data_IF_357226749160
#
_entry.id   IF_357226749160
#
_cell.length_a   1.000
_cell.length_b   1.000
_cell.length_c   1.000
_cell.angle_alpha   90.00
_cell.angle_beta   90.00
_cell.angle_gamma   90.00
#
_symmetry.space_group_name_H-M   'P 1'
#
loop_
_entity.id
_entity.type
_entity.pdbx_description
1 polymer ?
#
# COMPACT_ATOMS: atom_id res chain seq x y z
N UNK A 1 18.59 -35.03 15.48
CA UNK A 1 19.56 -34.55 14.27
C UNK A 1 19.36 -33.07 14.34
N UNK A 2 20.00 -32.26 14.60
CA UNK A 2 19.20 -30.45 15.16
C UNK A 2 19.34 -30.01 13.61
N UNK A 3 18.60 -29.26 13.04
CA UNK A 3 18.77 -28.61 12.35
C UNK A 3 19.17 -27.14 12.62
N UNK A 4 20.55 -27.25 12.48
CA UNK A 4 21.23 -25.84 13.19
C UNK A 4 20.30 -24.36 12.31
N UNK A 5 19.19 -24.20 12.22
CA UNK A 5 18.94 -22.83 11.56
C UNK A 5 19.81 -21.80 11.77
N UNK A 6 19.78 -21.15 10.80
CA UNK A 6 20.88 -20.04 11.38
C UNK A 6 20.49 -18.78 12.33
N UNK A 7 21.45 -18.58 13.08
CA UNK A 7 21.39 -17.71 14.00
C UNK A 7 20.52 -16.09 13.89
N UNK A 8 20.70 -16.18 12.63
CA UNK A 8 19.87 -14.77 11.57
C UNK A 8 18.39 -15.00 11.75
N UNK A 9 17.73 -16.20 11.36
CA UNK A 9 16.84 -16.61 11.42
C UNK A 9 15.92 -16.75 12.34
N UNK A 10 16.58 -17.40 13.49
CA UNK A 10 16.30 -17.35 15.18
C UNK A 10 15.89 -16.06 15.81
N UNK A 11 17.18 -15.03 15.61
CA UNK A 11 16.68 -13.90 16.03
C UNK A 11 15.40 -13.08 15.01
N UNK A 12 15.52 -13.36 13.75
CA UNK A 12 14.20 -12.65 13.10
C UNK A 12 13.06 -13.34 13.40
N UNK A 13 12.75 -14.88 13.87
CA UNK A 13 11.60 -15.57 14.45
C UNK A 13 11.23 -14.99 15.58
N UNK A 14 12.36 -14.16 16.56
CA UNK A 14 12.38 -13.70 18.27
C UNK A 14 11.35 -12.74 18.17
N UNK A 15 11.48 -11.86 16.92
CA UNK A 15 10.25 -10.60 16.69
C UNK A 15 8.75 -11.06 16.96
N UNK A 16 8.49 -12.24 16.41
CA UNK A 16 7.01 -12.66 16.89
C UNK A 16 6.46 -13.39 17.81
N UNK A 17 5.20 -13.37 18.16
CA UNK A 17 4.96 -13.98 19.46
C UNK A 17 5.14 -15.31 19.41
N UNK A 18 5.58 -16.17 20.34
CA UNK A 18 5.57 -17.65 20.09
C UNK A 18 4.56 -18.28 19.63
N UNK A 19 3.22 -17.74 20.01
CA UNK A 19 2.21 -18.25 19.05
C UNK A 19 1.75 -17.68 17.51
N UNK A 20 2.56 -16.60 16.91
CA UNK A 20 2.49 -16.05 15.53
C UNK A 20 4.24 -17.41 14.68
N UNK A 21 4.89 -17.58 15.45
CA UNK A 21 6.04 -18.66 14.98
C UNK A 21 5.70 -19.43 14.04
N UNK A 22 4.80 -20.56 14.42
CA UNK A 22 4.44 -21.47 13.70
C UNK A 22 3.69 -20.97 12.74
N UNK A 23 2.69 -19.95 11.99
CA UNK A 23 2.07 -19.12 11.26
C UNK A 23 3.36 -18.88 10.45
N UNK A 24 4.29 -18.30 10.45
CA UNK A 24 5.29 -17.35 9.69
C UNK A 24 5.91 -18.68 9.36
N UNK A 25 6.61 -19.69 9.91
CA UNK A 25 7.12 -21.13 9.70
C UNK A 25 6.87 -21.96 8.26
N UNK A 26 5.19 -21.60 8.89
CA UNK A 26 4.33 -22.49 7.92
C UNK A 26 4.27 -21.52 6.43
N UNK A 27 4.47 -20.30 6.32
CA UNK A 27 3.99 -19.53 5.16
C UNK A 27 4.97 -20.86 3.71
N UNK A 28 5.76 -21.28 3.97
CA UNK A 28 6.97 -21.46 3.07
C UNK A 28 6.46 -22.96 2.36
N UNK A 29 5.48 -23.57 3.41
CA UNK A 29 5.05 -25.26 2.73
C UNK A 29 3.22 -24.93 2.35
N UNK A 30 2.99 -23.72 3.13
CA UNK A 30 1.43 -23.18 2.61
C UNK A 30 1.71 -23.11 1.09
N UNK A 31 2.65 -22.19 0.52
CA UNK A 31 2.92 -21.72 -0.91
C UNK A 31 3.64 -22.88 -2.28
N UNK A 32 3.84 -23.98 -1.25
CA UNK A 32 4.23 -24.96 -2.12
C UNK A 32 3.27 -26.00 -2.44
N UNK A 33 2.35 -26.20 -1.22
CA UNK A 33 0.71 -26.84 -1.29
C UNK A 33 -0.16 -26.65 -2.07
N UNK A 34 0.12 -25.14 -2.49
CA UNK A 34 -1.14 -24.82 -3.04
C UNK A 34 -1.47 -25.13 -4.26
N UNK A 35 -0.55 -26.13 -4.84
CA UNK A 35 -1.30 -26.90 -6.14
C UNK A 35 -2.22 -28.04 -6.05
N UNK A 36 -2.97 -28.00 -5.64
CA UNK A 36 -4.58 -28.98 -5.80
C UNK A 36 -5.18 -29.71 -4.36
N UNK A 37 -6.47 -29.52 -4.36
CA UNK A 37 -7.05 -30.74 -3.37
C UNK A 37 -7.02 -31.73 -4.57
N UNK A 38 -6.29 -33.18 -3.52
CA UNK A 38 -6.58 -34.39 -3.37
C UNK A 38 -5.53 -35.02 -2.78
N UNK A 39 -6.55 -35.47 -1.55
CA UNK A 39 -5.99 -36.13 -0.43
C UNK A 39 -5.34 -37.57 -1.17
N UNK A 40 -3.83 -37.41 -1.04
CA UNK A 40 -2.85 -39.10 -0.66
C UNK A 40 -1.70 -38.15 0.65
N UNK A 41 -1.68 -39.36 1.46
CA UNK A 41 -0.83 -38.94 1.94
C UNK A 41 0.95 -39.30 1.23
N UNK A 42 1.82 -38.20 1.28
CA UNK A 42 2.87 -39.16 0.04
C UNK A 42 4.34 -37.58 0.66
N UNK A 43 5.32 -38.19 1.02
CA UNK A 43 6.14 -37.08 1.73
C UNK A 43 6.81 -36.51 0.43
N UNK A 44 6.26 -35.14 0.59
CA UNK A 44 6.95 -34.02 -0.66
C UNK A 44 8.50 -34.29 -0.25
N UNK A 45 9.35 -33.91 -1.38
CA UNK A 45 10.52 -34.21 -1.20
C UNK A 45 11.15 -32.78 -0.40
N UNK A 46 12.47 -32.64 0.67
CA UNK A 46 12.23 -31.82 1.09
C UNK A 46 13.16 -31.09 0.05
N UNK A 47 13.35 -30.06 -0.28
CA UNK A 47 14.26 -29.42 -1.06
C UNK A 47 14.00 -27.89 -1.98
N UNK A 48 12.23 -27.94 -2.33
CA UNK A 48 11.86 -27.60 -3.43
C UNK A 48 12.02 -25.95 -3.59
N UNK A 49 12.41 -25.33 -4.21
CA UNK A 49 12.78 -23.43 -3.89
C UNK A 49 10.87 -22.97 -3.81
N UNK A 50 10.92 -21.80 -3.80
CA UNK A 50 9.69 -21.12 -3.69
C UNK A 50 9.80 -20.21 -5.16
N UNK A 51 9.35 -20.90 -6.54
CA UNK A 51 9.39 -19.97 -7.70
C UNK A 51 8.26 -18.93 -7.74
N UNK A 52 8.56 -17.97 -8.37
CA UNK A 52 7.91 -17.07 -9.32
C UNK A 52 6.28 -17.51 -9.42
N UNK A 53 6.42 -18.66 -9.72
CA UNK A 53 4.94 -19.03 -10.43
C UNK A 53 4.05 -19.14 -9.17
N UNK A 54 4.44 -19.94 -8.31
CA UNK A 54 4.30 -20.19 -6.76
C UNK A 54 3.15 -18.80 -6.18
N UNK A 55 4.04 -18.07 -6.68
CA UNK A 55 4.65 -16.71 -5.65
C UNK A 55 3.01 -15.67 -6.66
N UNK A 56 2.91 -16.20 -8.22
CA UNK A 56 1.73 -15.67 -8.93
C UNK A 56 0.63 -16.33 -8.15
N UNK A 57 0.52 -17.46 -8.45
CA UNK A 57 -0.71 -18.41 -8.14
C UNK A 57 -1.21 -17.97 -6.62
N UNK A 58 -0.61 -17.70 -5.81
CA UNK A 58 -0.81 -17.29 -4.45
C UNK A 58 -1.70 -15.98 -4.36
N UNK A 59 -0.88 -15.20 -5.18
CA UNK A 59 -1.12 -13.15 -4.94
C UNK A 59 -2.15 -13.13 -6.19
N UNK A 60 -2.61 -13.90 -6.85
CA UNK A 60 -3.51 -14.30 -8.44
C UNK A 60 -4.01 -13.21 -9.09
N UNK A 61 -4.53 -12.09 -7.85
CA UNK A 61 -5.93 -11.09 -7.42
C UNK A 61 -5.43 -9.62 -6.85
N UNK A 62 -4.50 -10.23 -6.19
CA UNK A 62 -4.08 -9.22 -4.81
C UNK A 62 -2.85 -7.98 -5.73
N UNK A 63 -2.16 -8.39 -6.61
CA UNK A 63 -1.16 -7.16 -6.54
C UNK A 63 -0.76 -8.23 -8.34
N UNK A 64 -0.53 -6.75 -8.91
CA UNK A 64 0.14 -6.70 -10.20
C UNK A 64 0.98 -7.35 -10.61
N UNK A 65 1.65 -7.99 -11.77
CA UNK A 65 2.30 -9.05 -11.97
C UNK A 65 4.19 -8.62 -11.51
N UNK A 66 3.87 -7.01 -11.94
CA UNK A 66 5.43 -6.19 -11.59
C UNK A 66 5.65 -6.34 -10.09
N UNK A 67 4.38 -6.29 -9.17
CA UNK A 67 4.76 -5.96 -7.83
C UNK A 67 5.13 -7.79 -7.21
N UNK A 68 4.56 -8.46 -8.12
CA UNK A 68 5.01 -10.08 -7.65
C UNK A 68 6.35 -10.33 -8.17
N UNK A 69 6.83 -10.13 -9.20
CA UNK A 69 7.93 -10.05 -9.88
C UNK A 69 9.02 -9.22 -8.49
N UNK A 70 8.63 -7.84 -8.11
CA UNK A 70 9.70 -7.21 -7.46
C UNK A 70 9.69 -8.05 -5.70
N UNK A 71 8.85 -8.35 -5.36
CA UNK A 71 8.44 -9.39 -4.23
C UNK A 71 9.57 -10.52 -4.10
N UNK A 72 9.65 -11.69 -5.19
CA UNK A 72 10.44 -12.83 -5.75
C UNK A 72 11.60 -12.18 -5.49
N UNK A 73 12.16 -11.02 -6.37
CA UNK A 73 13.62 -10.94 -6.62
C UNK A 73 14.08 -10.06 -5.93
N UNK A 74 13.93 -9.58 -4.44
CA UNK A 74 13.56 -9.40 -3.53
C UNK A 74 14.03 -10.41 -2.32
N UNK A 75 13.25 -11.21 -2.29
CA UNK A 75 13.47 -12.58 -1.92
C UNK A 75 14.49 -12.97 -2.05
N UNK A 76 14.81 -13.25 -3.35
CA UNK A 76 16.10 -13.88 -3.49
C UNK A 76 17.50 -12.88 -3.28
N UNK A 77 17.17 -11.84 -3.03
CA UNK A 77 18.40 -11.15 -2.86
C UNK A 77 18.66 -11.11 -0.98
N UNK A 78 18.15 -11.53 -0.47
CA UNK A 78 17.91 -11.66 0.85
C UNK A 78 19.62 -12.96 1.33
N UNK A 79 20.70 -12.66 1.57
CA UNK A 79 21.45 -13.60 2.64
C UNK A 79 21.12 -14.04 3.52
N UNK A 80 21.17 -15.53 3.94
CA UNK A 80 20.57 -16.15 5.21
C UNK A 80 21.61 -16.24 6.11
N UNK A 81 23.16 -15.46 5.82
CA UNK A 81 24.40 -15.81 6.26
C UNK A 81 24.66 -17.01 6.34
N UNK A 82 26.25 -17.68 6.83
CA UNK A 82 26.87 -18.92 6.29
C UNK A 82 26.12 -19.67 7.45
N UNK A 83 25.27 -20.46 6.75
CA UNK A 83 24.62 -21.30 7.26
C UNK A 83 26.09 -22.21 7.56
N UNK A 84 26.09 -23.16 9.26
CA UNK A 84 27.06 -23.66 9.51
C UNK A 84 27.63 -25.02 9.17
N UNK A 85 28.78 -24.88 7.93
CA UNK A 85 29.59 -25.86 6.68
C UNK A 85 28.74 -26.88 5.99
N UNK A 86 29.65 -26.66 5.14
CA UNK A 86 29.52 -27.56 3.90
C UNK A 86 31.03 -28.23 4.24
N UNK A 87 31.26 -29.79 4.61
CA UNK A 87 32.25 -30.33 4.54
C UNK A 87 32.68 -30.25 3.51
N UNK A 88 34.13 -29.86 3.47
CA UNK A 88 35.20 -30.05 2.13
C UNK A 88 34.82 -30.74 1.46
N UNK A 89 34.91 -29.72 -0.05
CA UNK A 89 35.71 -29.80 -1.20
C UNK A 89 35.75 -28.61 -1.98
N UNK A 90 36.78 -28.19 -2.12
CA UNK A 90 37.61 -27.19 -2.60
C UNK A 90 37.18 -27.27 -4.73
N UNK A 91 36.54 -26.07 -5.02
CA UNK A 91 36.24 -26.07 -6.40
C UNK A 91 36.14 -24.58 -6.44
N UNK A 92 36.98 -23.50 -7.03
CA UNK A 92 36.71 -22.40 -7.33
C UNK A 92 35.77 -22.67 -8.11
N UNK A 93 35.11 -22.16 -8.45
CA UNK A 93 33.74 -21.95 -9.35
C UNK A 93 33.24 -20.85 -9.08
N UNK A 94 32.78 -19.77 -9.83
CA UNK A 94 32.46 -18.57 -10.32
C UNK A 94 30.71 -19.30 -10.12
N UNK A 95 30.19 -17.49 -9.37
CA UNK A 95 28.63 -17.84 -8.92
C UNK A 95 27.92 -18.08 -10.63
N UNK A 96 27.61 -19.49 -10.28
CA UNK A 96 26.80 -19.89 -11.34
C UNK A 96 25.02 -19.14 -11.39
N UNK A 97 24.89 -18.58 -11.89
CA UNK A 97 23.54 -17.63 -11.69
C UNK A 97 22.32 -18.81 -12.02
N UNK A 98 22.08 -19.71 -11.41
CA UNK A 98 21.18 -20.83 -11.75
C UNK A 98 20.62 -21.43 -10.01
N UNK A 99 19.80 -21.21 -9.46
CA UNK A 99 18.95 -21.17 -8.45
C UNK A 99 18.21 -19.95 -8.15
N UNK A 100 17.05 -20.19 -9.05
CA UNK A 100 15.95 -19.61 -9.00
C UNK A 100 14.75 -19.64 -8.27
N UNK A 101 15.18 -19.84 -6.91
CA UNK A 101 13.92 -19.67 -5.97
C UNK A 101 14.26 -19.47 -4.69
N UNK A 102 13.35 -18.70 -3.75
CA UNK A 102 13.50 -18.70 -3.04
C UNK A 102 13.44 -19.54 -1.46
N UNK A 103 14.53 -20.04 -0.62
CA UNK A 103 14.41 -20.86 0.28
C UNK A 103 13.40 -20.26 1.56
N UNK A 104 13.96 -21.20 2.51
CA UNK A 104 12.97 -20.85 3.92
C UNK A 104 13.11 -20.29 4.65
N UNK A 105 14.39 -20.30 5.10
CA UNK A 105 15.41 -18.68 5.67
C UNK A 105 15.01 -17.87 5.00
N UNK A 106 15.09 -17.34 3.80
CA UNK A 106 14.98 -16.14 3.01
C UNK A 106 13.79 -15.40 3.11
N UNK A 107 12.46 -16.77 3.05
CA UNK A 107 11.08 -16.22 3.15
C UNK A 107 11.07 -15.40 4.88
N UNK A 108 11.69 -15.97 5.33
CA UNK A 108 11.29 -16.01 6.99
C UNK A 108 11.79 -14.93 7.95
N UNK A 109 12.95 -14.21 6.81
CA UNK A 109 13.75 -13.34 6.92
C UNK A 109 13.01 -11.93 6.38
N UNK A 110 12.59 -12.35 5.08
CA UNK A 110 11.54 -11.57 4.68
C UNK A 110 10.29 -11.15 5.01
N UNK A 111 9.62 -12.40 5.48
CA UNK A 111 8.26 -11.74 6.50
C UNK A 111 8.87 -10.96 8.02
N UNK A 112 9.92 -11.23 8.46
CA UNK A 112 10.20 -10.51 9.36
C UNK A 112 10.27 -9.13 9.27
N UNK A 113 11.24 -8.52 8.29
CA UNK A 113 11.62 -7.64 8.13
C UNK A 113 10.82 -6.71 7.93
N UNK A 114 9.40 -7.05 6.39
CA UNK A 114 8.47 -6.33 5.79
C UNK A 114 7.30 -6.14 6.79
N UNK A 115 7.33 -7.49 7.94
CA UNK A 115 6.07 -6.92 9.13
C UNK A 115 6.33 -6.79 10.24
N UNK A 116 7.95 -6.85 10.74
CA UNK A 116 8.04 -6.68 12.01
C UNK A 116 9.52 -5.65 11.98
N UNK A 117 9.47 -5.56 10.91
CA UNK A 117 11.03 -4.40 10.90
C UNK A 117 10.86 -3.36 10.99
N UNK A 118 11.86 -2.40 11.35
CA UNK A 118 12.30 -0.72 11.60
C UNK A 118 12.49 -0.48 10.25
N UNK A 119 12.53 1.48 10.29
CA UNK A 119 13.04 1.75 8.52
C UNK A 119 14.25 1.03 7.86
N UNK A 120 15.25 0.98 8.82
CA UNK A 120 16.60 0.67 8.78
C UNK A 120 15.99 -1.18 8.03
N UNK A 121 15.30 -1.66 8.46
CA UNK A 121 15.56 -3.41 7.83
C UNK A 121 14.33 -3.21 6.90
N UNK A 122 13.55 -2.20 6.48
CA UNK A 122 13.07 -2.03 5.57
C UNK A 122 13.95 -1.86 3.93
N UNK A 123 14.28 -0.67 4.65
CA UNK A 123 15.13 0.12 3.51
C UNK A 123 16.15 -0.63 2.40
N UNK A 124 16.65 -1.96 2.75
CA UNK A 124 17.37 -2.65 1.89
C UNK A 124 15.81 -3.89 1.20
N UNK A 125 15.10 -3.96 1.49
CA UNK A 125 13.67 -4.33 0.98
C UNK A 125 13.31 -3.44 -0.25
N UNK A 126 13.01 -2.38 0.15
CA UNK A 126 12.20 -1.00 -0.75
C UNK A 126 13.76 -1.16 -1.75
N UNK A 127 14.94 -1.02 -1.86
CA UNK A 127 16.29 -1.33 -2.37
C UNK A 127 16.21 -2.03 -3.52
N UNK A 128 15.85 -3.51 -2.93
CA UNK A 128 15.75 -4.41 -3.91
C UNK A 128 14.78 -4.25 -4.80
N UNK A 129 13.05 -3.88 -4.35
CA UNK A 129 12.09 -3.91 -4.64
C UNK A 129 12.13 -3.00 -5.86
N UNK A 130 12.55 -1.51 -5.85
CA UNK A 130 13.00 -0.45 -6.69
C UNK A 130 14.15 -1.21 -7.69
N UNK A 131 14.78 -1.35 -8.04
CA UNK A 131 15.71 -1.89 -8.96
C UNK A 131 15.30 -2.83 -10.00
N UNK A 132 15.20 -2.16 -11.24
CA UNK A 132 14.91 -2.90 -12.42
C UNK A 132 15.97 -3.84 -13.30
N UNK A 133 16.91 -3.73 -12.82
CA UNK A 133 17.95 -4.81 -13.30
C UNK A 133 18.16 -6.11 -12.54
N UNK A 134 19.41 -6.96 -12.59
CA UNK A 134 19.80 -8.45 -12.17
C UNK A 134 21.13 -7.62 -11.81
N UNK A 135 21.56 -7.09 -11.51
CA UNK A 135 22.60 -6.34 -11.06
C UNK A 135 22.38 -5.68 -9.80
N UNK A 136 23.22 -6.17 -8.60
CA UNK A 136 23.45 -5.14 -7.51
C UNK A 136 23.68 -3.96 -7.27
N UNK A 137 22.88 -2.74 -8.06
CA UNK A 137 23.30 -1.60 -8.04
C UNK A 137 22.99 -0.86 -6.39
N UNK A 138 23.73 -0.67 -5.87
CA UNK A 138 23.79 -0.31 -4.34
C UNK A 138 22.86 1.10 -4.84
N UNK A 139 22.11 1.62 -5.70
CA UNK A 139 21.54 2.86 -5.36
C UNK A 139 20.26 2.45 -6.31
N UNK A 140 19.36 3.46 -6.85
CA UNK A 140 18.57 3.82 -6.98
C UNK A 140 18.07 5.18 -7.77
N UNK A 141 17.25 5.69 -8.74
CA UNK A 141 17.17 6.58 -9.21
C UNK A 141 15.48 7.09 -8.52
N UNK A 142 15.05 8.35 -8.57
CA UNK A 142 13.37 8.51 -7.76
C UNK A 142 12.24 8.02 -8.66
N UNK A 143 12.27 7.81 -10.10
CA UNK A 143 11.43 7.12 -11.18
C UNK A 143 11.38 5.60 -10.91
N UNK A 144 12.91 5.14 -10.40
CA UNK A 144 12.45 3.42 -9.86
C UNK A 144 11.46 3.22 -8.37
N UNK A 145 12.09 4.43 -7.13
CA UNK A 145 11.05 4.32 -6.51
C UNK A 145 9.70 4.55 -6.93
N UNK A 146 9.51 5.80 -7.54
CA UNK A 146 7.84 6.55 -7.93
C UNK A 146 7.20 4.24 -8.92
N UNK A 147 8.30 4.08 -9.77
CA UNK A 147 7.35 2.98 -10.04
C UNK A 147 7.18 1.84 -9.42
N UNK A 148 7.91 1.46 -8.67
CA UNK A 148 7.53 0.61 -6.94
C UNK A 148 6.53 0.94 -6.09
N UNK A 149 6.19 2.80 -6.40
CA UNK A 149 5.09 2.84 -5.11
C UNK A 149 4.05 2.41 -6.03
N UNK A 150 4.05 2.82 -7.46
CA UNK A 150 2.97 2.62 -8.10
C UNK A 150 1.97 1.10 -8.03
N UNK A 151 3.21 0.56 -8.09
CA UNK A 151 2.90 -1.13 -7.75
C UNK A 151 2.36 -1.44 -6.55
N UNK A 152 2.86 -0.89 -5.60
CA UNK A 152 2.91 -1.20 -4.43
C UNK A 152 1.12 -0.48 -4.09
N UNK A 153 0.70 0.75 -4.37
CA UNK A 153 -0.40 1.46 -4.07
C UNK A 153 -1.28 0.76 -4.72
N UNK A 154 -1.12 0.05 -6.06
CA UNK A 154 -1.97 -0.52 -6.86
C UNK A 154 -2.30 -1.79 -6.40
N UNK A 155 -1.44 -2.72 -6.04
CA UNK A 155 -1.67 -3.86 -5.09
C UNK A 155 -2.27 -3.90 -3.86
N UNK A 156 -2.29 -2.62 -2.84
CA UNK A 156 -3.25 -2.22 -2.45
C UNK A 156 -4.46 -2.02 -2.10
N UNK A 157 -4.61 -1.56 -3.67
CA UNK A 157 -5.89 -1.30 -3.97
C UNK A 157 -6.45 -2.48 -4.30
N UNK A 158 -6.15 -3.62 -5.34
CA UNK A 158 -6.54 -4.44 -5.43
C UNK A 158 -6.65 -5.48 -4.45
N UNK A 159 -5.87 -5.68 -3.27
CA UNK A 159 -6.66 -6.14 -1.76
C UNK A 159 -7.50 -5.94 -1.37
N UNK A 160 -7.97 -4.19 -0.80
CA UNK A 160 -8.88 -3.79 -0.70
C UNK A 160 -10.30 -4.36 -1.50
N UNK A 161 -10.31 -4.04 -3.23
CA UNK A 161 -11.45 -4.56 -3.59
C UNK A 161 -11.44 -6.25 -3.28
N UNK A 162 -10.21 -7.14 -3.41
CA UNK A 162 -10.35 -8.31 -3.57
C UNK A 162 -11.20 -9.28 -2.05
N UNK A 163 -10.51 -8.31 -1.33
CA UNK A 163 -10.50 -8.72 0.53
C UNK A 163 -12.01 -8.30 0.62
N UNK A 164 -12.87 -7.41 0.01
CA UNK A 164 -14.27 -6.37 0.46
C UNK A 164 -13.94 -5.32 1.49
N UNK A 165 -12.68 -5.03 1.34
CA UNK A 165 -12.21 -4.03 2.34
C UNK A 165 -12.84 -2.75 2.12
N UNK A 166 -13.57 -2.04 1.24
CA UNK A 166 -14.46 -0.83 0.60
C UNK A 166 -15.06 -0.42 1.42
N UNK A 167 -15.50 -0.75 2.72
CA UNK A 167 -16.19 0.30 3.41
C UNK A 167 -17.45 0.94 3.11
N UNK A 168 -18.18 0.50 2.01
CA UNK A 168 -19.25 0.67 1.00
C UNK A 168 -19.08 2.08 0.06
N UNK A 169 -17.42 2.02 -0.60
CA UNK A 169 -17.20 2.69 -1.45
C UNK A 169 -17.50 1.56 -2.60
N UNK A 170 -17.63 2.17 -3.92
CA UNK A 170 -18.18 1.61 -4.87
C UNK A 170 -16.76 1.84 -6.10
N UNK A 171 -15.72 0.97 -6.41
CA UNK A 171 -14.69 1.96 -7.40
C UNK A 171 -15.06 1.66 -8.65
N UNK A 172 -16.18 1.07 -9.27
CA UNK A 172 -16.70 1.23 -10.49
C UNK A 172 -17.40 2.42 -10.41
N UNK A 173 -17.68 3.01 -9.61
CA UNK A 173 -18.68 4.35 -9.59
C UNK A 173 -17.85 5.82 -8.97
N UNK A 174 -16.40 5.58 -9.04
CA UNK A 174 -15.06 6.20 -8.28
C UNK A 174 -14.36 6.93 -9.82
N UNK A 175 -13.68 7.89 -9.88
CA UNK A 175 -13.08 7.63 -10.60
C UNK A 175 -11.93 6.98 -10.91
N UNK A 176 -10.94 7.25 -12.02
CA UNK A 176 -10.23 6.04 -12.06
C UNK A 176 -8.31 6.07 -11.51
N UNK A 177 -8.75 5.27 -10.86
CA UNK A 177 -7.62 4.30 -10.08
C UNK A 177 -6.50 4.53 -10.85
N UNK A 178 -5.90 4.27 -12.00
CA UNK A 178 -4.77 4.11 -12.19
C UNK A 178 -4.46 5.78 -12.44
N UNK A 179 -5.02 7.31 -12.31
CA UNK A 179 -4.47 8.28 -12.37
C UNK A 179 -4.05 8.32 -10.30
N UNK A 180 -5.27 7.87 -10.11
CA UNK A 180 -5.28 8.18 -8.20
C UNK A 180 -3.41 7.57 -8.08
N UNK A 181 -3.34 6.58 -8.36
CA UNK A 181 -1.86 6.16 -8.22
C UNK A 181 -0.58 6.67 -8.58
N UNK A 182 -0.66 6.81 -9.69
CA UNK A 182 0.07 8.08 -10.21
C UNK A 182 0.55 9.59 -9.01
N UNK A 183 -0.58 9.95 -8.74
CA UNK A 183 -0.47 11.12 -8.10
C UNK A 183 -0.38 11.32 -6.45
N UNK A 184 -0.66 9.37 -5.66
CA UNK A 184 -0.19 9.38 -4.50
C UNK A 184 1.09 8.71 -4.45
N UNK A 185 1.71 8.06 -5.40
CA UNK A 185 2.87 7.00 -5.65
C UNK A 185 3.98 8.64 -6.02
N UNK A 186 3.22 10.06 -6.62
CA UNK A 186 4.22 11.19 -6.80
C UNK A 186 4.54 11.98 -5.16
N UNK A 187 3.24 11.91 -4.52
CA UNK A 187 3.03 12.71 -3.25
C UNK A 187 3.97 11.77 -2.33
N UNK A 188 4.00 10.38 -2.11
CA UNK A 188 4.86 10.03 -1.54
C UNK A 188 6.47 10.00 -1.27
N UNK A 189 6.58 10.35 -2.65
CA UNK A 189 8.40 10.48 -3.27
C UNK A 189 8.61 11.81 -3.57
N UNK A 190 7.13 12.71 -2.56
CA UNK A 190 7.63 14.26 -2.37
C UNK A 190 8.68 14.51 -1.51
N UNK A 191 8.68 13.49 -0.43
CA UNK A 191 9.51 13.85 0.53
C UNK A 191 11.22 12.68 0.66
N UNK A 192 10.95 12.28 -0.41
CA UNK A 192 12.31 11.74 -0.75
C UNK A 192 13.20 12.63 -1.44
N UNK A 193 14.31 12.65 -0.92
CA UNK A 193 15.50 13.46 -0.79
C UNK A 193 16.83 12.59 -1.55
N UNK A 194 17.09 12.77 -2.55
CA UNK A 194 18.11 11.70 -3.63
C UNK A 194 19.31 12.90 -2.93
N UNK A 195 20.54 11.77 -2.98
CA UNK A 195 21.49 12.66 -2.93
C UNK A 195 22.11 13.70 -4.13
N UNK A 196 23.34 14.63 -4.29
CA UNK A 196 23.86 15.23 -5.39
C UNK A 196 23.73 14.86 -6.97
N UNK A 197 23.49 13.37 -6.83
CA UNK A 197 23.33 12.90 -8.48
C UNK A 197 22.21 12.16 -8.54
N UNK A 198 20.68 12.74 -8.28
CA UNK A 198 19.67 12.64 -8.48
C UNK A 198 19.15 11.20 -7.53
N UNK A 199 20.93 9.92 -7.29
CA UNK A 199 20.34 8.59 -6.97
C UNK A 199 20.18 8.27 -5.30
N UNK A 200 19.25 7.79 -4.84
CA UNK A 200 18.92 7.36 -3.52
C UNK A 200 19.62 5.91 -2.91
N UNK A 201 20.40 5.82 -1.99
CA UNK A 201 21.34 4.67 -1.38
C UNK A 201 20.34 4.01 -0.32
N UNK A 202 20.68 3.29 0.52
CA UNK A 202 19.77 2.78 1.55
C UNK A 202 19.93 3.77 2.21
N UNK A 203 20.78 4.37 3.17
CA UNK A 203 20.13 5.42 4.20
C UNK A 203 19.16 6.56 3.80
N UNK A 204 19.51 6.90 2.24
CA UNK A 204 18.49 7.89 1.80
C UNK A 204 16.99 7.02 2.03
N UNK A 205 16.84 5.93 1.42
CA UNK A 205 15.56 5.42 1.44
C UNK A 205 14.57 4.66 3.22
N UNK A 206 15.80 4.44 4.04
CA UNK A 206 15.74 4.58 5.09
C UNK A 206 14.60 5.15 6.06
N UNK A 207 15.77 6.78 5.98
CA UNK A 207 14.97 8.27 6.17
C UNK A 207 13.74 8.75 5.28
N UNK A 208 13.46 8.59 4.36
CA UNK A 208 11.98 7.82 3.62
C UNK A 208 11.37 7.77 4.18
N UNK A 209 11.28 6.36 4.38
CA UNK A 209 10.65 5.13 5.10
C UNK A 209 10.15 5.64 6.36
N UNK A 210 10.87 6.15 7.19
CA UNK A 210 10.49 7.09 8.16
C UNK A 210 10.17 8.23 8.61
N UNK A 211 10.15 8.93 7.64
CA UNK A 211 9.52 10.09 7.37
C UNK A 211 8.19 9.78 6.87
N UNK A 212 8.13 8.72 5.84
CA UNK A 212 6.73 8.58 5.26
C UNK A 212 6.13 6.73 5.69
N UNK A 213 5.58 6.73 7.08
CA UNK A 213 5.00 5.67 7.48
C UNK A 213 4.22 4.62 6.46
N UNK A 214 3.85 5.12 5.94
CA UNK A 214 2.54 4.96 4.67
C UNK A 214 3.38 3.78 3.87
N UNK A 215 4.20 3.99 3.40
CA UNK A 215 5.54 3.08 2.75
C UNK A 215 5.25 1.50 3.39
N UNK A 216 5.81 1.65 4.86
CA UNK A 216 5.72 0.72 5.68
C UNK A 216 4.18 -0.14 5.87
N UNK A 217 3.32 0.95 5.95
CA UNK A 217 2.37 0.08 6.40
C UNK A 217 1.64 -0.75 5.00
N UNK A 218 1.74 0.36 4.03
CA UNK A 218 0.94 -0.55 2.39
C UNK A 218 1.87 -2.28 2.15
N UNK A 219 3.45 -1.82 2.41
CA UNK A 219 4.17 -3.17 2.35
C UNK A 219 3.51 -4.06 3.45
N UNK A 220 3.62 -4.07 4.59
CA UNK A 220 3.08 -4.49 5.19
C UNK A 220 1.35 -4.95 5.13
N UNK A 221 0.74 -4.93 4.57
CA UNK A 221 -0.52 -4.88 4.22
C UNK A 221 -0.18 -5.92 2.59
N UNK A 222 0.34 -5.35 1.94
CA UNK A 222 0.76 -6.87 0.71
C UNK A 222 1.39 -7.50 1.30
N UNK A 223 2.23 -8.10 2.22
CA UNK A 223 2.51 -9.09 2.43
C UNK A 223 1.96 -9.55 3.43
N UNK A 224 1.00 -9.30 4.27
CA UNK A 224 0.37 -9.87 5.52
C UNK A 224 -0.96 -10.66 4.55
N UNK A 225 -1.41 -10.00 3.21
CA UNK A 225 -3.23 -10.04 2.38
C UNK A 225 -2.29 -10.85 1.45
N UNK A 226 -0.98 -10.70 1.09
CA UNK A 226 -0.81 -11.54 -0.22
C UNK A 226 -0.28 -12.84 -0.49
N UNK A 227 0.32 -12.86 0.97
CA UNK A 227 0.81 -14.05 1.65
C UNK A 227 0.36 -14.87 2.32
N UNK A 228 -0.86 -14.35 2.59
CA UNK A 228 -1.81 -15.05 3.40
C UNK A 228 -1.38 -15.15 5.02
N UNK A 229 -0.89 -14.05 5.85
CA UNK A 229 0.22 -14.15 6.94
C UNK A 229 -0.77 -13.64 7.94
N UNK A 230 -1.70 -14.07 9.11
CA UNK A 230 -2.52 -14.31 9.62
C UNK A 230 -1.76 -13.76 11.09
N UNK A 231 -1.44 -13.14 11.73
CA UNK A 231 -1.15 -12.87 12.69
C UNK A 231 -2.07 -12.18 13.74
N UNK A 232 -1.89 -13.09 14.93
CA UNK A 232 -2.92 -12.98 16.27
C UNK A 232 -2.63 -11.67 16.75
N UNK A 233 -3.78 -10.86 16.59
CA UNK A 233 -4.07 -9.36 17.46
C UNK A 233 -3.48 -8.53 16.89
N UNK A 234 -3.26 -8.39 15.87
CA UNK A 234 -3.34 -7.57 14.73
C UNK A 234 -4.75 -7.06 13.83
N UNK A 235 -5.09 -6.42 13.42
CA UNK A 235 -6.43 -6.17 13.09
C UNK A 235 -5.99 -5.55 11.62
N UNK A 236 -6.91 -5.77 10.53
CA UNK A 236 -6.26 -5.27 9.10
C UNK A 236 -6.12 -3.70 9.33
N UNK A 237 -5.28 -2.70 8.88
CA UNK A 237 -5.78 -1.59 9.45
C UNK A 237 -6.79 -0.91 8.03
N UNK A 238 -7.33 0.31 8.63
CA UNK A 238 -8.58 0.70 8.00
C UNK A 238 -7.95 1.76 6.76
N UNK A 239 -7.66 1.73 5.94
CA UNK A 239 -7.57 2.80 4.43
C UNK A 239 -8.29 3.66 4.70
N UNK A 240 -9.62 3.34 4.12
CA UNK A 240 -10.90 3.66 4.33
C UNK A 240 -11.96 3.88 4.89
N UNK A 241 -12.53 5.52 4.98
CA UNK A 241 -13.79 5.59 5.78
C UNK A 241 -14.95 5.33 5.24
N UNK A 242 -15.60 5.19 6.28
CA UNK A 242 -16.90 4.07 5.98
C UNK A 242 -18.10 5.28 5.35
N UNK A 243 -18.33 4.88 4.14
CA UNK A 243 -19.43 5.69 3.03
C UNK A 243 -20.87 4.94 3.54
N UNK A 244 -21.33 6.14 3.46
CA UNK A 244 -22.93 5.81 4.15
C UNK A 244 -23.39 7.03 2.83
N UNK A 245 -24.87 5.96 3.06
CA UNK A 245 -26.09 7.17 2.28
C UNK A 245 -25.59 7.82 1.49
N UNK A 246 -24.86 6.72 0.44
CA UNK A 246 -24.68 7.89 -0.98
C UNK A 246 -25.21 7.23 -2.42
N UNK A 247 -26.02 7.77 -3.17
CA UNK A 247 -26.75 7.14 -4.29
C UNK A 247 -26.01 7.13 -4.89
N UNK A 248 -25.56 5.29 -5.20
CA UNK A 248 -24.40 4.75 -6.10
C UNK A 248 -24.96 5.02 -7.44
N UNK A 249 -26.21 4.99 -7.52
CA UNK A 249 -26.93 4.02 -8.80
C UNK A 249 -26.97 5.12 -9.72
N UNK A 250 -26.74 6.89 -9.64
CA UNK A 250 -26.84 7.78 -10.17
C UNK A 250 -25.62 8.29 -10.33
N UNK A 251 -24.64 8.45 -9.19
CA UNK A 251 -23.56 9.06 -9.16
C UNK A 251 -22.68 8.34 -9.53
N UNK A 252 -21.45 8.94 -10.27
CA UNK A 252 -20.23 8.94 -10.50
C UNK A 252 -19.10 10.17 -9.68
N UNK A 253 -18.30 9.30 -8.81
CA UNK A 253 -17.62 10.40 -7.77
C UNK A 253 -16.32 10.86 -8.30
N UNK A 254 -15.75 11.81 -8.62
CA UNK A 254 -14.91 12.36 -8.73
C UNK A 254 -13.49 12.04 -7.76
N UNK A 255 -13.53 10.97 -6.63
CA UNK A 255 -12.99 10.51 -5.66
C UNK A 255 -12.10 9.45 -6.27
N UNK A 256 -11.25 8.97 -6.49
CA UNK A 256 -9.74 7.80 -6.24
C UNK A 256 -9.99 7.24 -5.21
N UNK A 257 -9.85 5.62 -5.02
CA UNK A 257 -9.39 4.86 -4.25
C UNK A 257 -7.68 5.43 -3.29
N UNK A 258 -7.06 5.99 -4.49
CA UNK A 258 -5.81 6.01 -3.64
C UNK A 258 -6.37 7.65 -2.96
N UNK A 259 -6.67 8.68 -3.73
CA UNK A 259 -6.42 10.03 -3.35
C UNK A 259 -7.92 9.57 -1.97
N UNK A 260 -8.58 8.86 -1.60
CA UNK A 260 -9.30 8.55 -0.51
C UNK A 260 -8.05 7.98 0.48
N UNK A 261 -7.54 7.04 0.30
CA UNK A 261 -6.53 6.26 1.10
C UNK A 261 -5.82 7.69 1.87
N UNK A 262 -4.83 8.32 1.18
CA UNK A 262 -4.25 9.48 1.32
C UNK A 262 -4.99 11.23 2.35
N UNK A 263 -6.16 11.10 1.84
CA UNK A 263 -7.01 12.54 2.20
C UNK A 263 -7.62 11.76 3.90
N UNK A 264 -8.02 10.95 4.03
CA UNK A 264 -8.59 10.54 4.75
C UNK A 264 -7.94 10.79 6.40
N UNK A 265 -6.65 10.01 6.22
CA UNK A 265 -5.80 9.88 7.63
C UNK A 265 -5.54 11.68 7.79
N UNK A 266 -5.59 12.28 7.16
CA UNK A 266 -5.38 13.89 7.13
C UNK A 266 -6.67 14.32 7.91
N UNK A 267 -7.82 13.95 8.08
CA UNK A 267 -9.01 14.57 8.41
C UNK A 267 -8.83 14.72 9.86
N UNK A 268 -9.53 15.42 10.65
CA UNK A 268 -9.11 15.57 12.24
C UNK A 268 -9.91 14.22 12.94
N UNK A 269 -10.39 13.68 12.56
CA UNK A 269 -11.35 11.85 13.01
C UNK A 269 -10.53 10.76 12.25
N UNK A 270 -9.69 11.76 11.17
CA UNK A 270 -9.59 10.07 10.17
C UNK A 270 -10.44 9.62 9.29
N UNK A 271 -10.11 8.12 9.49
CA UNK A 271 -10.63 7.28 8.88
C UNK A 271 -11.64 6.50 9.84
N UNK A 272 -11.96 6.90 10.65
CA UNK A 272 -13.51 6.85 12.00
C UNK A 272 -14.64 7.28 11.88
N UNK A 273 -14.52 8.43 11.24
CA UNK A 273 -16.10 9.38 10.94
C UNK A 273 -16.59 8.43 9.71
N UNK A 274 -18.00 8.67 9.20
CA UNK A 274 -18.31 8.26 8.14
C UNK A 274 -18.38 9.03 7.45
N UNK A 275 -18.27 9.24 5.86
CA UNK A 275 -18.77 10.10 4.64
C UNK A 275 -20.04 9.84 4.28
N UNK A 276 -20.42 10.52 3.84
CA UNK A 276 -21.28 10.43 3.03
C UNK A 276 -21.63 11.92 1.86
N UNK A 277 -22.45 11.58 0.98
CA UNK A 277 -22.34 12.92 -0.08
C UNK A 277 -23.50 13.68 0.23
N UNK A 278 -23.15 15.29 -0.12
CA UNK A 278 -24.41 16.18 0.20
C UNK A 278 -24.92 16.83 -1.06
N UNK A 279 -24.10 17.05 -1.57
CA UNK A 279 -24.25 17.66 -2.85
C UNK A 279 -23.22 17.27 -3.77
N UNK A 280 -23.95 16.75 -5.06
CA UNK A 280 -23.30 16.34 -6.22
C UNK A 280 -23.82 16.97 -7.71
N UNK A 281 -23.27 18.23 -8.58
CA UNK A 281 -24.30 18.99 -9.40
C UNK A 281 -24.81 17.84 -10.40
N UNK A 282 -24.03 16.40 -10.34
CA UNK A 282 -24.94 15.37 -11.40
C UNK A 282 -26.54 15.09 -10.74
N UNK A 283 -26.83 15.21 -9.42
CA UNK A 283 -27.74 14.65 -9.20
C UNK A 283 -28.66 15.82 -8.59
N UNK A 284 -27.91 16.81 -8.31
CA UNK A 284 -28.80 18.14 -7.49
C UNK A 284 -29.15 19.37 -9.13
N UNK A 285 -28.22 19.31 -9.94
CA UNK A 285 -27.68 20.19 -10.87
C UNK A 285 -26.96 21.44 -10.05
N UNK A 286 -26.83 22.32 -11.00
CA UNK A 286 -25.87 23.48 -11.07
C UNK A 286 -26.27 24.77 -9.98
N UNK A 287 -27.04 24.48 -9.26
CA UNK A 287 -27.45 25.63 -8.38
C UNK A 287 -26.71 26.09 -7.09
N UNK A 288 -26.76 26.54 -7.36
CA UNK A 288 -25.19 27.34 -6.25
C UNK A 288 -26.35 27.72 -4.67
N UNK A 289 -27.44 27.79 -5.30
CA UNK A 289 -28.27 27.69 -3.66
C UNK A 289 -28.91 26.93 -3.21
N UNK A 290 -29.56 25.69 -3.99
CA UNK A 290 -29.35 24.31 -3.22
C UNK A 290 -27.98 24.05 -3.01
N UNK A 291 -26.65 23.64 -3.14
CA UNK A 291 -25.12 23.73 -2.88
C UNK A 291 -25.10 24.03 -1.40
N UNK A 292 -25.57 25.40 -0.96
CA UNK A 292 -25.23 25.71 0.16
C UNK A 292 -26.49 25.87 1.03
N UNK A 293 -27.44 25.43 0.69
CA UNK A 293 -28.84 24.93 1.38
C UNK A 293 -28.83 23.46 1.75
N UNK A 294 -27.88 23.10 1.02
CA UNK A 294 -27.31 21.48 1.98
C UNK A 294 -26.42 21.40 2.44
N UNK A 295 -25.42 21.87 2.68
CA UNK A 295 -24.30 22.38 3.21
C UNK A 295 -24.73 23.11 4.61
N UNK A 296 -25.55 23.68 4.86
CA UNK A 296 -25.90 24.39 5.58
C UNK A 296 -25.91 23.78 7.22
N UNK A 297 -25.19 23.71 8.33
CA UNK A 297 -25.46 23.06 9.64
C UNK A 297 -24.96 21.34 9.22
N UNK A 298 -24.23 21.33 8.19
CA UNK A 298 -23.82 19.82 8.29
C UNK A 298 -22.67 19.34 9.11
N UNK A 299 -22.19 20.08 9.42
CA UNK A 299 -20.73 19.74 9.57
C UNK A 299 -19.44 20.24 9.01
N UNK A 300 -17.94 19.50 9.39
CA UNK A 300 -17.02 19.50 8.38
C UNK A 300 -17.31 19.28 7.17
N UNK A 301 -16.79 19.29 5.92
CA UNK A 301 -17.07 19.32 4.64
C UNK A 301 -15.62 18.74 3.41
N UNK A 302 -16.11 17.96 3.05
CA UNK A 302 -14.88 18.24 1.96
C UNK A 302 -15.86 18.57 0.85
N UNK A 303 -15.07 19.69 0.16
CA UNK A 303 -15.20 20.07 -1.51
C UNK A 303 -14.19 19.50 -2.41
N UNK A 304 -14.88 18.89 -3.70
CA UNK A 304 -13.88 18.81 -4.41
C UNK A 304 -14.88 19.38 -5.74
N UNK A 305 -13.92 19.90 -6.56
CA UNK A 305 -14.33 20.76 -8.41
C UNK A 305 -13.53 20.18 -9.48
N UNK A 306 -14.21 19.78 -10.51
CA UNK A 306 -13.55 19.78 -11.95
C UNK A 306 -13.67 20.65 -12.45
N UNK A 307 -12.91 21.44 -13.47
CA UNK A 307 -13.00 22.38 -14.30
C UNK A 307 -13.30 21.72 -15.53
N UNK A 308 -13.37 22.24 -16.81
CA UNK A 308 -13.90 21.98 -17.32
C UNK A 308 -12.51 21.87 -18.73
N UNK A 309 -11.22 21.70 -18.14
CA UNK A 309 -10.12 21.15 -18.54
C UNK A 309 -9.56 19.67 -17.95
N UNK A 310 -10.84 19.04 -17.18
CA UNK A 310 -10.41 17.72 -16.39
C UNK A 310 -9.60 17.83 -14.96
N UNK A 311 -9.07 19.13 -14.77
CA UNK A 311 -8.39 19.21 -13.21
C UNK A 311 -9.36 19.18 -12.21
N UNK A 312 -8.74 18.47 -10.80
CA UNK A 312 -9.75 18.60 -9.87
C UNK A 312 -9.05 19.02 -8.65
N UNK A 313 -9.67 20.16 -8.11
CA UNK A 313 -9.51 21.21 -6.70
C UNK A 313 -10.42 20.47 -5.55
N UNK A 314 -9.93 20.52 -4.55
CA UNK A 314 -10.80 20.64 -3.65
C UNK A 314 -10.24 21.49 -2.48
N UNK A 315 -10.95 21.48 -1.38
CA UNK A 315 -10.88 22.40 0.13
C UNK A 315 -11.59 21.09 1.17
N UNK A 316 -11.35 21.81 1.96
CA UNK A 316 -11.29 20.95 3.52
C UNK A 316 -12.01 21.84 4.41
N UNK A 317 -13.60 22.55 4.85
CA UNK A 317 -14.16 22.93 5.39
C UNK A 317 -14.37 22.67 6.79
N UNK A 318 -13.26 23.01 7.78
CA UNK A 318 -13.36 22.33 9.35
C UNK A 318 -14.78 22.74 9.91
N UNK A 319 -15.36 24.02 9.76
CA UNK A 319 -16.73 24.21 10.38
C UNK A 319 -17.40 24.22 9.74
N UNK A 320 -19.13 24.14 10.00
CA UNK A 320 -20.06 24.09 9.65
C UNK A 320 -20.31 25.06 8.92
N UNK A 321 -20.83 25.30 7.26
CA UNK A 321 -21.39 26.19 6.58
C UNK A 321 -22.57 27.30 7.66
N UNK A 322 -22.17 28.36 6.98
CA UNK A 322 -23.62 29.78 8.11
C UNK A 322 -23.69 30.13 6.36
N UNK A 323 -24.71 30.88 6.40
CA UNK A 323 -24.93 32.29 5.66
C UNK A 323 -25.30 33.42 6.55
N UNK A 324 -23.68 34.10 6.41
CA UNK A 324 -24.21 35.40 7.06
C UNK A 324 -23.55 36.81 6.47
N UNK A 325 -23.95 37.96 6.58
CA UNK A 325 -24.09 38.42 5.64
C UNK A 325 -22.31 39.30 5.81
N UNK A 326 -21.35 38.36 6.69
CA UNK A 326 -19.83 39.18 6.76
C UNK A 326 -19.07 37.68 7.05
N UNK A 327 -18.08 37.62 6.28
CA UNK A 327 -17.23 36.96 5.88
C UNK A 327 -16.66 35.60 7.17
N UNK A 328 -16.78 34.75 7.21
CA UNK A 328 -16.12 33.55 8.24
C UNK A 328 -15.07 32.66 7.71
N UNK A 329 -14.05 33.25 7.79
CA UNK A 329 -12.90 32.44 7.06
C UNK A 329 -11.52 32.41 8.23
N UNK A 330 -11.21 31.45 8.81
CA UNK A 330 -9.35 31.67 9.08
C UNK A 330 -8.65 32.02 8.08
N UNK A 331 -7.59 33.06 8.29
CA UNK A 331 -6.83 33.71 7.40
C UNK A 331 -5.92 33.02 7.11
N UNK A 332 -6.09 31.63 6.36
CA UNK A 332 -5.01 31.44 5.33
C UNK A 332 -5.48 30.50 3.73
N UNK A 333 -5.05 31.57 3.22
CA UNK A 333 -5.12 31.19 1.57
C UNK A 333 -5.85 31.60 0.73
N UNK A 334 -5.36 32.21 -0.70
CA UNK A 334 -5.83 32.93 -1.26
C UNK A 334 -7.01 32.11 -2.82
N UNK A 335 -8.06 33.03 -2.53
CA UNK A 335 -8.95 32.45 -3.81
C UNK A 335 -8.40 31.93 -5.19
N UNK A 336 -8.54 31.13 -6.10
CA UNK A 336 -8.28 31.33 -7.41
C UNK A 336 -9.48 31.98 -7.82
N UNK A 337 -8.82 32.25 -9.18
CA UNK A 337 -10.26 32.89 -10.22
C UNK A 337 -11.09 31.83 -10.46
N UNK A 338 -12.45 32.61 -10.97
CA UNK A 338 -13.61 32.00 -10.74
C UNK A 338 -13.83 31.68 -12.94
N UNK A 339 -13.21 30.48 -13.73
CA UNK A 339 -13.61 30.32 -15.34
C UNK A 339 -13.68 29.44 -14.71
N UNK A 340 -15.02 28.13 -15.00
CA UNK A 340 -15.19 27.05 -15.81
C UNK A 340 -14.80 25.96 -15.02
N UNK A 341 -16.24 25.66 -14.04
CA UNK A 341 -16.25 25.03 -13.50
C UNK A 341 -17.49 23.84 -13.64
N UNK A 342 -16.98 22.10 -14.08
CA UNK A 342 -17.75 21.63 -14.76
C UNK A 342 -18.80 20.74 -13.67
N UNK A 343 -17.97 20.38 -12.64
CA UNK A 343 -18.26 18.97 -11.92
C UNK A 343 -18.35 20.06 -10.34
N UNK A 344 -19.01 19.19 -8.88
CA UNK A 344 -18.77 19.88 -7.73
C UNK A 344 -19.31 18.60 -6.83
N UNK A 345 -18.66 17.64 -6.40
CA UNK A 345 -18.52 16.75 -5.72
C UNK A 345 -18.75 17.39 -4.14
N UNK A 346 -19.26 17.51 -2.46
CA UNK A 346 -18.98 17.94 -1.52
C UNK A 346 -19.48 16.71 -0.38
N UNK A 347 -18.54 15.95 -0.10
CA UNK A 347 -18.72 14.93 1.04
C UNK A 347 -19.00 15.61 2.09
N UNK A 348 -19.91 15.34 2.81
CA UNK A 348 -20.20 15.65 4.40
C UNK A 348 -19.51 14.46 5.15
N UNK A 349 -18.50 15.38 6.34
CA UNK A 349 -18.00 14.69 6.86
C UNK A 349 -18.73 14.56 8.20
N UNK A 350 -19.46 13.64 9.41
CA UNK A 350 -20.03 13.72 10.17
C UNK A 350 -18.69 13.55 11.75
N UNK A 351 -18.63 14.73 12.14
CA UNK A 351 -17.68 14.38 13.30
C UNK A 351 -18.52 14.46 14.52
N UNK A 352 -17.56 13.50 15.19
CA UNK A 352 -18.24 13.18 16.43
C UNK A 352 -18.31 14.05 17.20
N UNK A 353 -18.65 15.10 17.75
CA UNK A 353 -18.72 15.87 18.86
C UNK A 353 -20.30 15.65 19.38
#
# INVERSE_FOLDING_TARGET
>A
MGNTESVVVQKRLARFRPEERPVVEGVFGRLQGGGGLSGASEKTPPGKSLTLELLRASMCSLAPDSMIGRLHRCMCSIDPGPTAAPAASGKTGGVSAAASGVGREQLVIFLADALRGTAEERAPLVMAMSRSGAQAATVVTREQVVEFLQDLISAVVQILVHRGRLQGWKPERMGDCSTGVKLLAEQMCSELKPGDEGCCDTSCLEDWIFRVPHVSLYLEMLVAEGLNVSLSGRPAPTLLPPCRETPWTELRCLLHLPTLMFLAPQLPDGCGAPWRLVFSTQLHGESFSRMVSGLTKRGPTLLLVKDSQGNVFGGFASHSWEVKPQFQGERRERPAPPDDITETDLCHYKSSK
#
